data_IF_635574196900
#
_entry.id   IF_635574196900
#
_cell.length_a   1.000
_cell.length_b   1.000
_cell.length_c   1.000
_cell.angle_alpha   90.00
_cell.angle_beta   90.00
_cell.angle_gamma   90.00
#
_symmetry.space_group_name_H-M   'P 1'
#
loop_
_entity.id
_entity.type
_entity.pdbx_description
1 polymer ?
#
# COMPACT_ATOMS: atom_id res chain seq x y z
N UNK A 1 48.21 -29.62 -58.66
CA UNK A 1 49.53 -28.58 -58.49
C UNK A 1 48.76 -27.41 -58.23
N UNK A 2 48.40 -26.47 -57.49
CA UNK A 2 49.28 -26.59 -55.85
C UNK A 2 48.09 -25.35 -55.47
N UNK A 3 47.98 -25.80 -53.80
CA UNK A 3 47.17 -25.08 -52.69
C UNK A 3 47.73 -23.89 -52.43
N UNK A 4 47.32 -22.56 -52.78
CA UNK A 4 47.35 -21.26 -51.90
C UNK A 4 46.21 -20.53 -52.63
N UNK A 5 45.05 -20.27 -51.68
CA UNK A 5 45.56 -19.08 -50.60
C UNK A 5 43.49 -19.11 -49.95
N UNK A 6 43.41 -20.71 -49.34
CA UNK A 6 42.69 -20.06 -47.86
C UNK A 6 42.61 -18.68 -47.16
N UNK A 7 42.14 -18.12 -47.46
CA UNK A 7 41.92 -16.82 -46.05
C UNK A 7 41.57 -15.59 -46.52
N UNK A 8 40.36 -15.06 -46.73
CA UNK A 8 40.06 -13.60 -46.44
C UNK A 8 38.55 -13.67 -46.42
N UNK A 9 37.57 -14.49 -46.02
CA UNK A 9 36.14 -14.17 -46.17
C UNK A 9 35.41 -14.72 -44.59
N UNK A 10 36.31 -14.65 -43.88
CA UNK A 10 35.83 -14.51 -42.54
C UNK A 10 36.04 -12.86 -41.53
N UNK A 11 36.67 -11.99 -42.16
CA UNK A 11 36.39 -10.62 -41.88
C UNK A 11 35.67 -9.34 -42.19
N UNK A 12 34.79 -9.54 -42.84
CA UNK A 12 34.11 -8.48 -43.63
C UNK A 12 32.68 -8.42 -43.71
N UNK A 13 31.84 -9.36 -43.05
CA UNK A 13 30.70 -9.31 -42.82
C UNK A 13 29.98 -8.65 -41.98
N UNK A 14 30.99 -8.76 -40.83
CA UNK A 14 30.40 -8.40 -39.30
C UNK A 14 30.96 -7.34 -39.00
N UNK A 15 31.21 -6.59 -40.04
CA UNK A 15 31.23 -4.67 -39.43
C UNK A 15 30.18 -3.86 -40.31
N UNK A 16 29.90 -4.30 -41.70
CA UNK A 16 29.01 -3.64 -42.20
C UNK A 16 27.44 -4.24 -41.74
N UNK A 17 26.83 -5.30 -41.06
CA UNK A 17 25.79 -5.66 -40.58
C UNK A 17 24.89 -4.74 -39.75
N UNK A 18 25.96 -4.14 -38.75
CA UNK A 18 25.43 -3.43 -37.14
C UNK A 18 25.53 -2.04 -37.49
N UNK A 19 25.13 -1.26 -38.50
CA UNK A 19 25.16 0.15 -38.74
C UNK A 19 23.69 0.76 -39.29
N UNK A 20 22.50 0.03 -39.54
CA UNK A 20 21.46 0.51 -40.57
C UNK A 20 20.40 0.00 -39.65
N UNK A 21 20.33 -0.32 -38.59
CA UNK A 21 18.61 -0.33 -38.30
C UNK A 21 18.12 0.78 -37.45
N UNK A 22 17.84 2.05 -37.83
CA UNK A 22 16.95 2.87 -37.07
C UNK A 22 16.34 3.41 -38.54
N UNK A 23 15.43 3.57 -38.34
CA UNK A 23 14.37 4.64 -38.79
C UNK A 23 12.74 4.16 -38.55
N UNK A 24 12.01 5.15 -38.45
CA UNK A 24 10.47 4.87 -37.92
C UNK A 24 9.71 4.88 -38.75
N UNK A 25 8.39 4.02 -38.53
CA UNK A 25 7.59 4.09 -39.44
C UNK A 25 6.58 5.21 -38.93
N UNK A 26 6.32 6.58 -39.04
CA UNK A 26 5.33 7.12 -39.17
C UNK A 26 4.63 7.46 -40.59
N UNK A 27 3.46 6.34 -40.97
CA UNK A 27 2.57 6.74 -41.62
C UNK A 27 2.25 6.91 -42.83
N UNK A 28 1.62 5.87 -43.41
CA UNK A 28 1.61 5.71 -44.75
C UNK A 28 0.47 5.34 -45.01
N UNK A 29 -0.70 6.01 -45.27
CA UNK A 29 -2.03 5.84 -45.52
C UNK A 29 -2.16 5.94 -46.82
N UNK A 30 -2.48 4.55 -48.04
CA UNK A 30 -2.55 4.49 -49.19
C UNK A 30 -4.18 4.49 -48.81
N UNK A 31 -4.41 5.89 -50.09
CA UNK A 31 -5.98 5.94 -50.38
C UNK A 31 -6.25 4.59 -51.75
N UNK A 32 -6.81 3.79 -51.58
CA UNK A 32 -7.12 3.04 -52.67
C UNK A 32 -8.10 3.06 -52.99
N UNK A 33 -8.92 3.98 -53.64
CA UNK A 33 -10.19 3.97 -54.83
C UNK A 33 -11.19 2.92 -55.23
N UNK A 34 -12.55 4.07 -55.00
CA UNK A 34 -13.80 4.04 -55.15
C UNK A 34 -13.87 2.82 -56.33
N UNK A 35 -14.53 1.97 -56.28
CA UNK A 35 -15.44 0.95 -57.14
C UNK A 35 -16.61 0.42 -56.25
N UNK A 36 -17.74 0.28 -56.75
CA UNK A 36 -19.00 -0.57 -56.43
C UNK A 36 -18.69 -1.57 -56.91
N UNK A 37 -19.02 -2.96 -56.66
CA UNK A 37 -19.68 -4.04 -56.62
C UNK A 37 -19.83 -4.95 -55.27
N UNK A 38 -20.93 -5.21 -55.11
CA UNK A 38 -21.43 -5.99 -53.83
C UNK A 38 -21.28 -7.47 -54.30
N UNK A 39 -20.52 -8.51 -53.90
CA UNK A 39 -21.28 -9.47 -53.44
C UNK A 39 -20.47 -10.77 -52.57
N UNK A 40 -20.89 -10.28 -51.65
CA UNK A 40 -21.14 -11.91 -50.62
C UNK A 40 -20.16 -12.73 -50.45
N UNK A 41 -19.49 -13.00 -48.97
CA UNK A 41 -18.49 -14.93 -49.01
C UNK A 41 -17.33 -14.80 -48.90
N UNK A 42 -16.40 -14.06 -48.51
CA UNK A 42 -15.41 -14.46 -47.27
C UNK A 42 -15.71 -14.55 -45.54
N UNK A 43 -16.46 -14.67 -45.11
CA UNK A 43 -16.27 -14.44 -43.29
C UNK A 43 -15.91 -15.56 -42.91
N UNK A 44 -14.79 -15.80 -43.53
CA UNK A 44 -13.45 -16.21 -42.56
C UNK A 44 -13.34 -15.34 -41.08
N UNK A 45 -13.74 -14.85 -39.99
CA UNK A 45 -12.95 -13.91 -39.38
C UNK A 45 -11.74 -14.45 -39.09
N UNK A 46 -10.74 -13.47 -39.01
CA UNK A 46 -9.71 -14.05 -38.15
C UNK A 46 -10.14 -14.91 -36.89
N UNK A 47 -9.61 -16.15 -37.05
CA UNK A 47 -9.79 -17.12 -35.66
C UNK A 47 -9.76 -16.55 -34.42
N UNK A 48 -10.81 -15.91 -33.76
CA UNK A 48 -10.57 -14.55 -32.68
C UNK A 48 -8.75 -15.51 -31.99
N UNK A 49 -8.68 -14.45 -31.20
CA UNK A 49 -7.26 -14.55 -29.82
C UNK A 49 -8.52 -15.68 -29.03
N UNK A 50 -8.07 -17.07 -28.83
CA UNK A 50 -8.84 -17.42 -27.74
C UNK A 50 -8.76 -16.50 -26.40
N UNK A 51 -9.74 -17.08 -25.50
CA UNK A 51 -10.17 -16.03 -24.60
C UNK A 51 -8.60 -16.87 -23.16
N UNK A 52 -8.05 -16.12 -23.08
CA UNK A 52 -6.97 -16.37 -22.31
C UNK A 52 -7.86 -17.77 -20.62
N UNK A 53 -8.92 -16.85 -20.33
CA UNK A 53 -9.29 -17.77 -19.25
C UNK A 53 -10.15 -18.78 -19.35
N UNK A 54 -10.14 -18.92 -20.79
CA UNK A 54 -11.27 -20.24 -21.61
C UNK A 54 -9.97 -21.38 -21.65
N UNK A 55 -8.73 -20.99 -21.94
CA UNK A 55 -7.77 -21.88 -22.37
C UNK A 55 -7.18 -22.15 -20.79
N UNK A 56 -7.02 -21.14 -20.31
CA UNK A 56 -6.76 -21.56 -18.89
C UNK A 56 -7.49 -22.70 -17.92
N UNK A 57 -8.97 -22.33 -18.26
CA UNK A 57 -10.01 -23.67 -17.53
C UNK A 57 -9.56 -25.12 -18.22
N UNK A 58 -9.24 -25.06 -19.61
CA UNK A 58 -9.09 -26.14 -20.10
C UNK A 58 -7.23 -26.87 -19.53
N UNK A 59 -6.87 -26.18 -19.77
CA UNK A 59 -5.31 -26.61 -19.34
C UNK A 59 -5.17 -26.48 -17.52
N UNK A 60 -6.58 -26.07 -16.81
CA UNK A 60 -6.48 -26.78 -15.85
C UNK A 60 -7.20 -27.98 -15.42
N UNK A 61 -7.54 -28.59 -16.36
CA UNK A 61 -8.46 -30.30 -16.03
C UNK A 61 -9.80 -29.52 -16.06
N UNK A 62 -10.23 -28.22 -16.28
CA UNK A 62 -11.49 -27.74 -16.21
C UNK A 62 -12.55 -27.92 -17.33
N UNK A 63 -13.68 -28.56 -17.53
CA UNK A 63 -14.46 -28.16 -18.71
C UNK A 63 -15.27 -26.68 -18.46
N UNK A 64 -15.34 -25.99 -19.65
CA UNK A 64 -15.75 -25.25 -20.14
C UNK A 64 -17.08 -24.83 -20.64
N UNK A 65 -18.15 -24.39 -19.99
CA UNK A 65 -19.43 -23.81 -20.20
C UNK A 65 -19.11 -22.54 -20.51
N UNK A 66 -20.21 -22.05 -22.30
CA UNK A 66 -20.23 -20.79 -22.40
C UNK A 66 -22.21 -20.45 -21.87
N UNK A 67 -22.25 -19.66 -21.26
CA UNK A 67 -24.05 -19.27 -20.69
C UNK A 67 -24.00 -17.80 -21.03
N UNK A 68 -25.30 -17.55 -21.91
CA UNK A 68 -25.67 -16.03 -22.29
C UNK A 68 -26.40 -15.77 -21.12
N UNK A 69 -25.63 -14.98 -20.96
CA UNK A 69 -26.95 -13.91 -19.64
C UNK A 69 -27.30 -12.52 -20.17
N UNK A 70 -28.04 -11.80 -19.04
CA UNK A 70 -29.00 -10.44 -19.53
C UNK A 70 -27.51 -9.50 -19.80
N UNK A 71 -26.43 -9.50 -19.21
CA UNK A 71 -25.04 -8.60 -19.51
C UNK A 71 -24.23 -9.20 -20.64
N UNK A 72 -24.19 -10.14 -20.93
CA UNK A 72 -23.20 -10.91 -22.09
C UNK A 72 -23.11 -12.15 -21.83
N UNK A 73 -21.93 -12.99 -21.97
CA UNK A 73 -21.49 -14.18 -22.13
C UNK A 73 -20.81 -14.61 -20.76
N UNK A 74 -20.83 -15.43 -19.84
CA UNK A 74 -19.59 -15.70 -18.89
C UNK A 74 -19.83 -17.22 -19.02
N UNK A 75 -18.49 -17.64 -18.79
CA UNK A 75 -17.78 -19.11 -18.91
C UNK A 75 -17.95 -19.45 -17.59
N UNK A 76 -18.14 -20.37 -17.35
CA UNK A 76 -17.89 -21.22 -16.31
C UNK A 76 -16.94 -22.89 -16.92
N UNK A 77 -15.69 -22.76 -15.65
CA UNK A 77 -15.00 -23.94 -15.39
C UNK A 77 -15.76 -25.09 -14.26
N UNK A 78 -16.09 -26.08 -14.78
CA UNK A 78 -16.18 -27.46 -13.91
C UNK A 78 -15.27 -28.43 -14.44
N UNK A 79 -14.43 -28.74 -12.67
CA UNK A 79 -14.02 -29.35 -12.47
C UNK A 79 -14.35 -30.78 -12.01
N UNK A 80 -13.84 -31.69 -11.94
CA UNK A 80 -13.61 -33.41 -11.82
C UNK A 80 -14.11 -33.77 -10.51
N UNK A 81 -14.16 -32.99 -9.46
CA UNK A 81 -14.88 -32.91 -8.22
C UNK A 81 -15.85 -32.36 -8.12
N UNK A 82 -16.54 -31.90 -9.51
CA UNK A 82 -17.68 -31.07 -9.26
C UNK A 82 -18.13 -29.74 -9.00
N UNK A 83 -16.61 -29.33 -8.36
CA UNK A 83 -16.71 -27.74 -8.05
C UNK A 83 -16.78 -27.29 -9.63
N UNK A 84 -17.53 -25.66 -9.30
CA UNK A 84 -17.61 -24.76 -10.72
C UNK A 84 -16.91 -23.53 -10.68
N UNK A 85 -16.28 -22.52 -11.20
CA UNK A 85 -15.65 -21.39 -11.09
C UNK A 85 -16.31 -20.96 -12.17
N UNK A 86 -16.29 -19.06 -12.25
CA UNK A 86 -16.36 -18.31 -13.07
C UNK A 86 -15.08 -18.61 -13.73
N UNK A 87 -14.85 -18.61 -15.15
CA UNK A 87 -12.98 -19.12 -15.73
C UNK A 87 -12.52 -17.49 -15.57
N UNK A 88 -12.78 -16.34 -15.57
CA UNK A 88 -12.00 -15.08 -15.65
C UNK A 88 -11.67 -14.84 -13.74
N UNK A 89 -12.37 -15.40 -12.78
CA UNK A 89 -12.20 -15.42 -11.56
C UNK A 89 -11.38 -16.59 -10.90
N UNK A 90 -11.31 -18.17 -11.79
CA UNK A 90 -10.27 -18.82 -11.96
C UNK A 90 -8.88 -18.47 -12.08
N UNK A 91 -8.80 -17.81 -13.27
CA UNK A 91 -7.53 -17.37 -13.97
C UNK A 91 -6.94 -16.40 -13.17
N UNK A 92 -7.77 -15.47 -12.52
CA UNK A 92 -7.26 -14.92 -11.29
C UNK A 92 -6.86 -15.08 -10.06
N UNK A 93 -7.34 -16.80 -9.60
CA UNK A 93 -7.13 -17.26 -8.68
C UNK A 93 -8.28 -16.69 -7.75
N UNK A 94 -9.06 -15.94 -8.11
CA UNK A 94 -10.38 -15.38 -6.71
C UNK A 94 -10.78 -16.62 -6.67
N UNK A 95 -11.13 -18.25 -7.36
CA UNK A 95 -11.98 -19.01 -7.37
C UNK A 95 -10.71 -19.84 -7.57
N UNK A 96 -10.86 -20.96 -6.98
CA UNK A 96 -10.39 -22.35 -6.37
C UNK A 96 -10.87 -24.02 -6.83
N UNK A 97 -10.58 -24.71 -7.66
CA UNK A 97 -11.50 -26.25 -7.38
C UNK A 97 -11.22 -26.73 -6.44
N UNK A 98 -12.69 -27.55 -6.01
CA UNK A 98 -12.63 -28.16 -4.01
C UNK A 98 -13.65 -27.10 -3.11
N UNK A 99 -13.80 -26.17 -3.85
CA UNK A 99 -15.26 -25.62 -3.18
C UNK A 99 -16.43 -25.55 -3.99
N UNK A 100 -17.22 -26.21 -3.52
CA UNK A 100 -18.64 -26.64 -3.76
C UNK A 100 -19.22 -25.50 -3.98
N UNK A 101 -19.96 -25.02 -5.13
CA UNK A 101 -20.76 -24.10 -5.30
C UNK A 101 -21.89 -24.62 -4.69
N UNK A 102 -22.10 -24.67 -3.57
CA UNK A 102 -23.80 -25.26 -2.92
C UNK A 102 -23.30 -24.38 -1.57
N UNK A 103 -23.21 -23.18 -1.41
CA UNK A 103 -23.34 -22.26 -0.08
C UNK A 103 -23.09 -20.66 -0.80
N UNK A 104 -23.84 -20.00 -1.74
CA UNK A 104 -24.17 -18.79 -1.59
C UNK A 104 -25.23 -19.16 -0.31
N UNK A 105 -24.75 -18.94 0.78
CA UNK A 105 -25.63 -18.40 1.79
C UNK A 105 -24.49 -16.79 1.44
N UNK A 106 -25.24 -15.78 1.23
CA UNK A 106 -25.67 -14.69 2.07
C UNK A 106 -25.10 -14.96 3.41
N UNK A 107 -23.78 -14.74 4.04
CA UNK A 107 -22.37 -14.34 4.49
C UNK A 107 -22.60 -12.79 4.11
N UNK A 108 -23.62 -12.03 3.63
CA UNK A 108 -23.08 -10.96 4.75
C UNK A 108 -22.69 -10.79 5.95
N UNK A 109 -20.77 -11.17 5.38
CA UNK A 109 -20.01 -11.12 6.96
C UNK A 109 -19.78 -9.01 6.19
N UNK A 110 -21.08 -8.44 6.20
CA UNK A 110 -20.99 -7.12 6.57
C UNK A 110 -19.01 -6.88 7.19
N UNK A 111 -18.51 -7.11 6.59
CA UNK A 111 -17.30 -6.46 6.97
C UNK A 111 -17.28 -4.89 6.82
N UNK A 112 -17.40 -3.93 7.68
CA UNK A 112 -17.23 -2.79 7.32
C UNK A 112 -15.98 -2.66 6.90
N UNK A 113 -16.29 -2.30 5.54
CA UNK A 113 -15.17 -1.68 4.78
C UNK A 113 -14.98 -0.32 5.78
N UNK A 114 -13.86 -0.42 6.70
CA UNK A 114 -13.21 0.66 7.12
C UNK A 114 -12.31 1.45 6.07
N UNK A 115 -13.75 2.51 5.41
CA UNK A 115 -12.85 3.13 3.99
C UNK A 115 -11.91 4.04 4.88
N UNK A 116 -11.02 4.27 4.23
CA UNK A 116 -9.70 4.70 4.99
C UNK A 116 -10.31 6.05 5.27
N UNK A 117 -9.96 6.18 6.55
CA UNK A 117 -10.48 7.99 6.95
C UNK A 117 -9.24 8.83 6.04
N UNK A 118 -9.43 9.64 5.55
CA UNK A 118 -8.26 10.25 4.67
C UNK A 118 -8.82 12.21 5.56
N UNK A 119 -7.10 12.66 6.22
CA UNK A 119 -7.24 13.51 7.00
C UNK A 119 -6.34 14.78 6.06
N UNK A 120 -7.21 15.71 5.98
CA UNK A 120 -6.34 16.98 5.88
C UNK A 120 -4.90 17.38 7.02
N UNK A 121 -3.65 17.76 6.37
CA UNK A 121 -2.68 17.85 6.91
C UNK A 121 -2.81 19.72 7.73
N UNK A 122 -3.94 19.89 7.67
CA UNK A 122 -4.09 20.86 8.72
C UNK A 122 -3.69 20.32 10.22
N UNK A 123 -3.23 21.71 10.90
CA UNK A 123 -2.97 21.58 12.05
C UNK A 123 -4.07 22.65 13.37
N UNK A 124 -4.65 21.98 13.75
CA UNK A 124 -6.18 21.95 14.62
C UNK A 124 -5.85 21.25 15.92
N UNK A 125 -4.77 21.23 16.84
CA UNK A 125 -4.49 20.38 17.51
C UNK A 125 -5.76 20.42 18.57
N UNK A 126 -5.68 18.67 19.11
CA UNK A 126 -6.88 18.19 19.72
C UNK A 126 -6.13 17.46 21.25
N UNK A 127 -6.40 17.50 22.24
CA UNK A 127 -6.77 16.33 23.29
C UNK A 127 -7.42 15.25 23.40
N UNK A 128 -6.33 14.32 23.65
CA UNK A 128 -7.73 13.41 23.88
C UNK A 128 -7.02 11.93 24.18
N UNK A 129 -7.45 11.25 25.32
CA UNK A 129 -7.22 9.78 26.14
C UNK A 129 -7.41 8.76 24.97
N UNK A 130 -6.20 7.98 25.01
CA UNK A 130 -5.73 7.24 24.57
C UNK A 130 -5.50 5.67 25.28
N UNK A 131 -6.93 4.58 25.16
CA UNK A 131 -7.01 3.21 25.57
C UNK A 131 -5.55 2.32 24.76
N UNK A 132 -4.63 2.81 25.79
CA UNK A 132 -3.23 2.14 25.25
C UNK A 132 -3.26 0.61 25.67
N UNK A 133 -2.70 -0.47 24.71
CA UNK A 133 -2.87 -1.98 25.25
C UNK A 133 -1.52 -2.27 26.21
N UNK A 134 -1.31 -2.22 27.35
CA UNK A 134 -0.44 -2.16 28.26
C UNK A 134 -0.40 -3.98 28.30
N UNK A 135 0.92 -4.03 29.00
CA UNK A 135 1.06 -5.55 29.39
C UNK A 135 0.47 -6.06 30.79
N UNK A 136 0.33 -5.24 31.34
CA UNK A 136 -0.66 -5.64 32.94
C UNK A 136 -1.21 -4.46 32.94
N UNK A 137 -2.67 -5.31 33.45
CA UNK A 137 -3.30 -4.22 33.41
C UNK A 137 -4.10 -4.07 35.53
N UNK A 138 -4.62 -2.96 35.32
CA UNK A 138 -5.19 -2.12 34.75
C UNK A 138 -4.49 -0.95 33.84
N UNK A 139 -5.35 -0.59 32.74
CA UNK A 139 -4.31 0.12 32.11
C UNK A 139 -5.01 1.91 32.20
N UNK A 140 -4.33 3.28 32.46
CA UNK A 140 -4.52 3.91 32.48
C UNK A 140 -4.11 4.76 31.18
N UNK A 141 -5.53 5.30 31.01
CA UNK A 141 -5.51 6.01 29.47
C UNK A 141 -4.95 6.97 29.89
N UNK A 142 -3.81 7.15 28.58
CA UNK A 142 -2.66 8.20 28.71
C UNK A 142 -3.39 9.42 27.66
N UNK A 143 -3.32 10.92 28.30
CA UNK A 143 -3.42 11.99 27.22
C UNK A 143 -2.30 12.38 25.89
N UNK A 144 -2.91 12.06 24.85
CA UNK A 144 -2.21 12.42 23.98
C UNK A 144 -2.35 13.62 22.93
N UNK A 145 -1.79 13.89 22.41
CA UNK A 145 -2.13 15.58 21.21
C UNK A 145 -2.04 14.93 20.09
N UNK A 146 -3.25 15.31 19.24
CA UNK A 146 -3.50 15.09 17.77
C UNK A 146 -3.64 15.91 16.99
N UNK A 147 -2.93 16.17 15.65
CA UNK A 147 -2.78 17.17 15.08
C UNK A 147 -4.12 18.02 14.42
N UNK A 148 -5.27 17.57 14.48
CA UNK A 148 -6.03 17.68 14.20
C UNK A 148 -7.15 16.30 14.81
N UNK A 149 -8.56 17.00 14.84
CA UNK A 149 -9.63 16.34 15.11
C UNK A 149 -9.94 15.25 13.99
N UNK A 150 -9.22 14.82 12.75
CA UNK A 150 -9.51 14.08 12.05
C UNK A 150 -8.79 12.86 12.50
N UNK A 151 -7.34 13.17 12.46
CA UNK A 151 -6.42 12.35 12.73
C UNK A 151 -6.85 11.77 14.43
N UNK A 152 -7.51 12.77 14.97
CA UNK A 152 -8.51 11.35 16.69
C UNK A 152 -9.31 11.13 16.31
N UNK A 153 -9.79 11.05 15.31
CA UNK A 153 -11.54 10.40 14.93
C UNK A 153 -10.87 8.78 14.56
N UNK A 154 -10.16 9.59 13.37
CA UNK A 154 -9.35 8.22 13.30
C UNK A 154 -8.66 6.88 13.98
N UNK A 155 -8.09 7.21 15.12
CA UNK A 155 -7.91 6.09 16.32
C UNK A 155 -9.29 5.88 17.10
N UNK A 156 -9.41 4.84 16.92
CA UNK A 156 -10.35 3.89 17.97
C UNK A 156 -10.52 4.34 18.97
N UNK A 157 -9.33 4.01 19.57
CA UNK A 157 -9.21 4.38 20.76
C UNK A 157 -8.73 5.40 21.96
N UNK A 158 -9.03 6.56 20.98
CA UNK A 158 -8.80 7.91 21.40
C UNK A 158 -10.02 8.46 21.64
N UNK A 159 -10.23 9.22 22.81
CA UNK A 159 -11.40 10.13 23.73
C UNK A 159 -11.42 11.18 24.08
N UNK A 160 -11.70 12.53 22.77
CA UNK A 160 -11.47 13.43 22.52
C UNK A 160 -12.03 14.11 24.12
N UNK A 161 -10.69 14.79 25.11
CA UNK A 161 -10.73 15.44 25.68
C UNK A 161 -11.65 17.58 25.89
N UNK A 162 -10.05 17.86 25.13
CA UNK A 162 -10.52 19.40 24.80
C UNK A 162 -9.85 19.60 23.59
N UNK A 163 -10.28 20.75 23.31
CA UNK A 163 -9.28 21.38 22.06
C UNK A 163 -8.23 22.10 22.39
N UNK A 164 -6.81 21.97 21.81
CA UNK A 164 -5.42 22.68 22.03
C UNK A 164 -4.97 21.52 21.92
N UNK A 165 -3.60 21.46 22.33
CA UNK A 165 -2.67 20.81 22.96
C UNK A 165 -2.88 20.11 23.86
N UNK A 166 -2.73 19.00 24.37
CA UNK A 166 -2.73 18.34 25.97
C UNK A 166 -1.34 18.95 26.69
N UNK A 167 -2.10 19.47 27.89
CA UNK A 167 -0.43 19.71 28.92
C UNK A 167 -0.10 18.37 29.52
N UNK A 168 1.20 18.27 29.13
CA UNK A 168 1.98 17.45 29.95
C UNK A 168 2.26 17.65 31.35
N UNK A 169 1.62 16.87 32.19
CA UNK A 169 2.17 16.69 33.36
C UNK A 169 3.63 17.14 33.62
N UNK A 170 4.56 16.96 32.86
CA UNK A 170 5.93 17.95 32.65
C UNK A 170 5.59 19.28 33.43
N UNK A 171 5.38 19.07 34.52
CA UNK A 171 5.59 20.48 35.59
C UNK A 171 7.56 20.84 35.06
N UNK A 172 7.42 21.70 34.46
CA UNK A 172 8.35 22.41 33.86
C UNK A 172 9.34 23.02 35.32
N UNK A 173 10.09 21.96 35.44
CA UNK A 173 10.86 22.83 36.66
C UNK A 173 12.59 23.62 35.98
N UNK A 174 12.04 24.52 36.69
CA UNK A 174 13.20 25.45 35.97
C UNK A 174 14.49 25.28 36.06
N UNK A 175 15.46 24.34 34.98
CA UNK A 175 16.83 23.82 35.30
C UNK A 175 18.34 25.38 36.14
N UNK A 176 18.44 24.74 37.02
CA UNK A 176 19.45 25.92 38.01
C UNK A 176 20.72 25.16 37.02
N UNK A 177 21.57 26.58 36.68
CA UNK A 177 23.13 26.04 36.38
C UNK A 177 23.69 25.65 37.71
N UNK A 178 24.60 24.30 37.83
CA UNK A 178 25.22 24.48 39.21
C UNK A 178 26.28 25.39 38.99
N UNK A 179 26.13 25.94 40.92
CA UNK A 179 26.48 26.89 41.62
C UNK A 179 28.55 26.76 41.17
N UNK A 180 28.72 28.13 40.88
CA UNK A 180 29.82 28.81 40.72
C UNK A 180 31.00 28.07 41.90
N UNK A 181 32.60 28.05 41.73
CA UNK A 181 33.31 27.67 42.44
C UNK A 181 33.29 28.45 43.91
N UNK A 182 32.92 29.49 43.15
CA UNK A 182 33.19 30.40 44.50
C UNK A 182 31.77 31.08 45.16
N UNK A 183 30.84 30.27 44.32
CA UNK A 183 29.41 30.47 45.15
C UNK A 183 28.89 30.55 47.01
N UNK A 184 29.72 29.85 47.83
CA UNK A 184 30.25 29.85 49.24
C UNK A 184 31.59 29.18 49.55
N UNK A 185 32.43 30.81 50.06
CA UNK A 185 33.79 30.37 50.23
C UNK A 185 33.87 30.53 51.70
N UNK A 186 33.24 30.84 52.41
CA UNK A 186 33.03 31.25 53.66
C UNK A 186 32.05 30.18 54.44
N UNK A 187 31.55 29.21 53.62
CA UNK A 187 29.95 28.66 54.29
C UNK A 187 29.93 27.14 53.84
N UNK A 188 28.83 26.52 54.16
CA UNK A 188 28.82 24.89 53.40
C UNK A 188 27.45 25.08 52.52
N UNK A 189 27.37 24.79 51.02
CA UNK A 189 26.17 24.55 50.51
C UNK A 189 25.55 23.23 50.95
N UNK A 190 23.73 24.07 51.35
CA UNK A 190 22.89 23.79 51.57
C UNK A 190 21.89 22.88 50.72
N UNK A 191 21.16 21.85 50.50
CA UNK A 191 20.39 21.64 49.43
C UNK A 191 19.55 22.58 49.58
N UNK A 192 18.78 23.25 48.18
CA UNK A 192 17.52 24.59 48.24
C UNK A 192 16.18 23.98 48.81
N UNK A 193 16.25 22.12 48.69
CA UNK A 193 14.44 21.80 48.89
C UNK A 193 14.23 21.52 47.75
N UNK A 194 12.80 21.25 47.94
CA UNK A 194 11.66 21.16 47.01
C UNK A 194 10.42 22.06 46.71
N UNK A 195 10.13 23.14 46.05
CA UNK A 195 9.04 23.78 46.11
C UNK A 195 7.93 23.08 46.10
N UNK A 196 6.52 23.76 46.27
CA UNK A 196 5.28 23.20 46.57
C UNK A 196 4.89 22.25 45.49
N UNK A 197 5.57 23.10 44.14
CA UNK A 197 5.30 22.24 42.48
C UNK A 197 5.96 20.98 42.86
N UNK A 198 7.02 20.58 43.69
CA UNK A 198 8.13 19.40 43.29
C UNK A 198 8.92 19.70 42.32
N UNK A 199 9.90 21.14 41.99
CA UNK A 199 10.79 21.44 41.99
C UNK A 199 11.56 21.57 42.81
N UNK A 200 12.70 21.22 42.10
CA UNK A 200 14.26 21.65 42.99
C UNK A 200 14.74 23.06 43.40
N UNK A 201 15.00 23.37 43.84
CA UNK A 201 14.98 24.44 44.57
C UNK A 201 16.55 25.06 44.40
N UNK A 202 17.21 26.16 44.01
CA UNK A 202 18.46 26.24 44.00
C UNK A 202 19.66 25.94 45.37
N UNK A 203 20.52 25.25 45.45
CA UNK A 203 21.30 25.21 46.78
C UNK A 203 21.23 26.68 47.35
N UNK A 204 21.72 26.82 48.90
CA UNK A 204 21.86 27.70 49.26
C UNK A 204 23.04 28.01 50.07
N UNK A 205 24.13 28.77 50.33
CA UNK A 205 25.11 29.02 51.06
C UNK A 205 24.76 29.29 52.61
N UNK A 206 25.26 28.61 53.54
CA UNK A 206 24.48 28.43 54.99
C UNK A 206 26.45 28.97 55.63
N UNK A 207 26.40 30.01 56.34
CA UNK A 207 27.55 30.54 56.85
C UNK A 207 27.95 29.49 58.16
N UNK A 208 29.04 28.65 58.58
CA UNK A 208 28.82 28.06 59.85
C UNK A 208 28.72 29.50 60.83
N UNK A 209 27.99 28.94 62.36
CA UNK A 209 28.29 29.92 63.50
C UNK A 209 29.41 29.58 64.33
#
# INVERSE_FOLDING_TARGET
MKNFLFGLILGGIIVFGYFFIKENPENSYVVQTKTRINNMFNKTSPVGIANPASTYCIENNGTLEIKDESEGQIGICTFSDGSSCEERAFFRGECKPGITTGTQTDNTIEQPIEEPTICTMEYAPVCAKVAIQCIKAPCEPIEQTFGNRCSMNANKLATFLHEGECKTDQKECPQYAPPSPDFCTEGTIQDGGTDQNGCQLPPKCVTKE
#
